data_IF_949604473267
#
_entry.id   IF_949604473267
#
_cell.length_a   1.000
_cell.length_b   1.000
_cell.length_c   1.000
_cell.angle_alpha   90.00
_cell.angle_beta   90.00
_cell.angle_gamma   90.00
#
_symmetry.space_group_name_H-M   'P 1'
#
loop_
_entity.id
_entity.type
_entity.pdbx_description
1 polymer ?
#
# COMPACT_ATOMS: atom_id res chain seq x y z
N UNK A 1 -11.56 -22.09 -20.82
CA UNK A 1 -12.24 -21.15 -19.82
C UNK A 1 -11.16 -20.12 -19.41
N UNK A 2 -10.79 -18.82 -20.06
CA UNK A 2 -9.43 -18.04 -19.82
C UNK A 2 -10.32 -17.62 -17.96
N UNK A 3 -8.99 -17.94 -17.51
CA UNK A 3 -8.89 -17.30 -15.79
C UNK A 3 -8.66 -15.67 -15.69
N UNK A 4 -8.11 -14.98 -16.68
CA UNK A 4 -7.86 -13.48 -16.81
C UNK A 4 -8.81 -12.98 -17.87
N UNK A 5 -9.59 -13.71 -18.45
CA UNK A 5 -10.91 -12.54 -18.84
C UNK A 5 -11.87 -13.61 -19.11
N UNK A 6 -13.42 -13.36 -18.63
CA UNK A 6 -14.38 -14.22 -18.50
C UNK A 6 -15.15 -14.10 -19.21
N UNK A 7 -15.32 -13.02 -19.80
CA UNK A 7 -16.45 -12.79 -20.99
C UNK A 7 -15.47 -12.95 -22.54
N UNK A 8 -14.64 -13.89 -22.58
CA UNK A 8 -14.04 -13.95 -23.97
C UNK A 8 -14.46 -14.98 -24.87
N UNK A 9 -15.30 -14.13 -26.03
CA UNK A 9 -16.04 -14.89 -26.86
C UNK A 9 -15.38 -15.86 -28.09
N UNK A 10 -14.10 -15.40 -28.47
CA UNK A 10 -13.48 -16.17 -29.32
C UNK A 10 -12.16 -16.65 -28.75
N UNK A 11 -11.47 -17.48 -29.60
CA UNK A 11 -10.35 -18.39 -29.38
C UNK A 11 -9.44 -17.46 -30.22
N UNK A 12 -7.95 -17.19 -30.59
CA UNK A 12 -7.45 -16.89 -31.24
C UNK A 12 -6.23 -18.21 -31.48
N UNK A 13 -5.83 -17.98 -32.38
CA UNK A 13 -4.79 -18.67 -32.94
C UNK A 13 -3.53 -17.98 -33.28
N UNK A 14 -2.58 -18.39 -31.68
CA UNK A 14 -1.04 -17.75 -32.21
C UNK A 14 -0.06 -18.43 -33.08
N UNK A 15 0.38 -17.18 -33.59
CA UNK A 15 1.26 -17.79 -34.77
C UNK A 15 2.10 -18.21 -35.12
N UNK A 16 2.99 -18.32 -33.66
CA UNK A 16 4.39 -19.07 -33.28
C UNK A 16 3.62 -20.61 -33.13
N UNK A 17 3.34 -20.81 -32.02
CA UNK A 17 3.02 -22.12 -31.77
C UNK A 17 1.80 -22.60 -32.22
N UNK A 18 1.18 -22.21 -32.98
CA UNK A 18 0.03 -22.50 -33.79
C UNK A 18 -1.15 -23.48 -32.73
N UNK A 19 -1.47 -22.98 -32.04
CA UNK A 19 -2.24 -23.22 -30.94
C UNK A 19 -3.03 -22.08 -30.47
N UNK A 20 -4.22 -22.69 -30.43
CA UNK A 20 -5.40 -21.47 -29.83
C UNK A 20 -5.61 -21.13 -28.56
N UNK A 21 -5.57 -20.10 -28.07
CA UNK A 21 -5.60 -19.43 -27.14
C UNK A 21 -6.26 -18.61 -26.75
N UNK A 22 -7.32 -18.44 -25.88
CA UNK A 22 -8.52 -17.03 -25.35
C UNK A 22 -7.76 -16.10 -25.30
N UNK A 23 -6.83 -15.59 -24.74
CA UNK A 23 -5.99 -14.24 -23.99
C UNK A 23 -4.35 -14.72 -24.27
N UNK A 24 -3.83 -13.44 -24.41
CA UNK A 24 -2.39 -13.11 -24.26
C UNK A 24 -1.27 -13.88 -23.18
N UNK A 25 -1.90 -13.35 -22.17
CA UNK A 25 -1.60 -14.13 -20.77
C UNK A 25 -1.81 -15.43 -20.47
N UNK A 26 -2.84 -16.08 -21.16
CA UNK A 26 -2.77 -18.18 -21.22
C UNK A 26 -1.63 -18.49 -22.20
N UNK A 27 -1.15 -17.72 -23.49
CA UNK A 27 -0.45 -18.28 -24.02
C UNK A 27 1.10 -17.94 -23.40
N UNK A 28 0.94 -16.79 -22.60
CA UNK A 28 2.50 -16.61 -22.32
C UNK A 28 3.16 -18.00 -20.76
N UNK A 29 1.83 -17.88 -19.82
CA UNK A 29 1.91 -19.25 -19.22
C UNK A 29 2.17 -20.70 -19.72
N UNK A 30 1.55 -20.27 -21.11
CA UNK A 30 2.01 -22.29 -21.50
C UNK A 30 2.66 -22.25 -22.14
N UNK A 31 3.58 -20.86 -22.77
CA UNK A 31 4.60 -21.18 -24.18
C UNK A 31 6.07 -20.37 -23.53
N UNK A 32 6.82 -20.70 -23.72
CA UNK A 32 8.82 -19.86 -23.39
C UNK A 32 8.62 -19.20 -24.10
N UNK A 33 8.15 -18.62 -24.94
CA UNK A 33 8.23 -17.42 -26.13
C UNK A 33 7.20 -16.24 -25.86
N UNK A 34 7.61 -14.93 -26.32
CA UNK A 34 6.96 -13.60 -27.06
C UNK A 34 5.87 -14.43 -27.87
N UNK A 35 4.99 -13.66 -27.92
CA UNK A 35 4.09 -13.70 -28.77
C UNK A 35 4.07 -13.38 -30.41
N UNK A 36 4.50 -13.90 -31.44
CA UNK A 36 5.01 -13.42 -32.17
C UNK A 36 3.75 -11.97 -33.20
N UNK A 37 4.16 -11.45 -33.95
CA UNK A 37 2.97 -10.22 -34.50
C UNK A 37 2.66 -10.37 -35.70
N UNK A 38 1.49 -11.02 -36.22
CA UNK A 38 0.76 -10.75 -37.49
C UNK A 38 -0.17 -9.99 -38.28
N UNK A 39 -0.62 -9.41 -39.07
CA UNK A 39 -1.34 -9.03 -39.80
C UNK A 39 -2.54 -9.51 -39.78
N UNK A 40 -2.31 -10.53 -40.31
CA UNK A 40 -4.08 -11.56 -40.14
C UNK A 40 -3.89 -12.61 -39.40
N UNK A 41 -5.21 -12.51 -38.54
CA UNK A 41 -5.19 -13.30 -37.44
C UNK A 41 -6.41 -14.45 -37.45
N UNK A 42 -6.55 -15.70 -37.33
CA UNK A 42 -7.27 -16.69 -36.89
C UNK A 42 -8.03 -16.65 -35.89
N UNK A 43 -9.35 -16.66 -35.74
CA UNK A 43 -10.20 -16.75 -34.96
C UNK A 43 -10.72 -17.77 -34.66
N UNK A 44 -11.94 -18.52 -33.73
CA UNK A 44 -12.55 -19.95 -33.44
C UNK A 44 -13.76 -18.75 -32.27
N UNK A 45 -15.16 -19.14 -32.95
CA UNK A 45 -16.24 -18.48 -32.18
C UNK A 45 -16.11 -19.51 -31.31
N UNK A 46 -16.48 -19.04 -29.93
CA UNK A 46 -17.17 -20.01 -28.94
C UNK A 46 -18.45 -20.39 -29.48
N UNK A 47 -19.74 -19.49 -29.58
CA UNK A 47 -20.52 -19.45 -29.82
C UNK A 47 -20.96 -20.43 -31.24
N UNK A 48 -20.84 -20.39 -32.30
CA UNK A 48 -20.89 -21.16 -33.44
C UNK A 48 -19.24 -22.42 -33.72
N UNK A 49 -18.67 -22.58 -33.45
CA UNK A 49 -16.99 -23.25 -33.16
C UNK A 49 -16.33 -23.35 -34.79
N UNK A 50 -17.01 -22.29 -35.52
CA UNK A 50 -16.06 -22.74 -36.64
C UNK A 50 -15.40 -21.10 -36.78
N UNK A 51 -14.28 -21.74 -37.40
CA UNK A 51 -13.22 -20.73 -38.04
C UNK A 51 -13.01 -20.02 -39.18
N UNK A 52 -13.07 -18.34 -38.80
CA UNK A 52 -12.52 -17.58 -39.41
C UNK A 52 -11.52 -16.65 -39.31
N UNK A 53 -10.86 -16.02 -40.73
CA UNK A 53 -9.62 -15.22 -40.78
C UNK A 53 -10.19 -13.40 -41.16
N UNK A 54 -9.35 -12.77 -40.19
CA UNK A 54 -9.34 -11.40 -40.35
C UNK A 54 -8.22 -10.63 -40.25
N UNK A 55 -8.03 -9.91 -41.61
CA UNK A 55 -6.71 -8.80 -41.51
C UNK A 55 -7.37 -7.40 -40.67
N UNK A 56 -6.17 -7.70 -39.71
CA UNK A 56 -5.91 -6.33 -38.79
C UNK A 56 -6.09 -4.84 -39.42
N UNK A 57 -5.48 -4.83 -40.74
CA UNK A 57 -5.00 -3.86 -41.47
C UNK A 57 -6.38 -2.85 -42.00
N UNK A 58 -7.58 -3.81 -42.59
CA UNK A 58 -8.68 -3.29 -42.39
C UNK A 58 -9.85 -3.48 -41.86
N UNK A 59 -9.89 -2.82 -40.44
CA UNK A 59 -10.63 -2.74 -39.63
C UNK A 59 -11.74 -1.89 -39.41
N UNK A 60 -12.94 -2.46 -40.16
CA UNK A 60 -14.34 -1.54 -40.27
C UNK A 60 -15.61 -2.20 -38.96
N UNK A 61 -16.29 -1.61 -38.81
CA UNK A 61 -17.63 -2.09 -37.89
C UNK A 61 -18.20 -3.03 -38.25
N UNK A 62 -18.39 -4.02 -39.44
CA UNK A 62 -18.83 -5.03 -39.61
C UNK A 62 -18.06 -5.63 -39.30
N UNK A 63 -16.68 -5.93 -38.72
CA UNK A 63 -15.81 -6.68 -38.81
C UNK A 63 -15.62 -7.23 -36.92
N UNK A 64 -16.97 -6.63 -36.32
CA UNK A 64 -17.13 -6.58 -34.59
C UNK A 64 -17.63 -8.04 -34.82
N UNK A 65 -18.10 -8.55 -35.43
CA UNK A 65 -19.27 -9.20 -35.45
C UNK A 65 -18.18 -10.68 -36.46
N UNK A 66 -19.10 -12.25 -35.53
CA UNK A 66 -18.54 -13.35 -36.22
C UNK A 66 -19.48 -13.32 -37.54
N UNK A 67 -18.85 -13.87 -38.34
CA UNK A 67 -19.22 -13.97 -40.18
C UNK A 67 -20.40 -15.23 -40.17
N UNK A 68 -20.61 -16.04 -39.12
CA UNK A 68 -21.12 -17.33 -39.20
C UNK A 68 -22.52 -16.94 -38.24
N UNK A 69 -22.58 -16.35 -37.13
CA UNK A 69 -23.54 -15.91 -36.02
C UNK A 69 -23.97 -14.88 -35.52
N UNK A 70 -23.29 -14.33 -36.01
CA UNK A 70 -23.52 -12.50 -35.75
C UNK A 70 -23.48 -12.23 -34.26
N UNK A 71 -22.10 -13.00 -33.82
CA UNK A 71 -21.81 -13.06 -32.33
C UNK A 71 -20.84 -12.11 -32.09
N UNK A 72 -21.33 -10.55 -31.41
CA UNK A 72 -20.93 -9.53 -31.31
C UNK A 72 -19.21 -10.38 -30.47
N UNK A 73 -18.09 -10.25 -30.96
CA UNK A 73 -16.85 -10.48 -29.92
C UNK A 73 -15.97 -9.74 -29.65
N UNK A 74 -16.12 -8.24 -30.01
CA UNK A 74 -15.09 -7.07 -29.56
C UNK A 74 -15.66 -6.52 -28.11
N UNK A 75 -15.88 -7.34 -27.02
CA UNK A 75 -16.69 -6.60 -26.18
C UNK A 75 -15.33 -6.35 -24.98
N UNK A 76 -16.02 -5.39 -23.99
CA UNK A 76 -15.24 -5.19 -22.71
C UNK A 76 -14.70 -6.01 -21.99
N UNK A 77 -13.33 -6.34 -21.67
CA UNK A 77 -12.96 -7.36 -20.99
C UNK A 77 -13.02 -7.32 -19.52
N UNK A 78 -14.27 -8.35 -18.96
CA UNK A 78 -14.31 -8.39 -17.57
C UNK A 78 -12.84 -9.00 -16.78
N UNK A 79 -12.48 -8.78 -15.97
CA UNK A 79 -11.22 -9.16 -15.46
C UNK A 79 -11.48 -9.76 -13.72
N UNK A 80 -11.32 -10.61 -13.43
CA UNK A 80 -11.34 -10.80 -11.88
C UNK A 80 -11.19 -9.97 -11.28
N UNK A 81 -11.71 -9.19 -10.92
CA UNK A 81 -11.64 -8.11 -9.93
C UNK A 81 -11.40 -8.94 -8.07
N UNK A 82 -10.43 -8.56 -7.72
CA UNK A 82 -10.06 -9.29 -6.54
C UNK A 82 -10.83 -8.50 -5.18
N UNK A 83 -12.81 -9.44 -4.87
CA UNK A 83 -13.15 -8.94 -3.92
C UNK A 83 -12.29 -9.07 -2.26
N UNK A 84 -12.00 -8.62 -1.65
CA UNK A 84 -11.59 -8.68 -0.22
C UNK A 84 -12.62 -8.88 0.64
N UNK A 85 -13.67 -10.08 1.18
CA UNK A 85 -14.36 -10.03 1.51
C UNK A 85 -13.78 -10.09 3.15
N UNK A 86 -14.43 -9.06 3.93
CA UNK A 86 -14.25 -9.07 5.41
C UNK A 86 -15.21 -10.24 5.88
N UNK A 87 -14.91 -11.46 5.68
CA UNK A 87 -15.86 -12.43 6.59
C UNK A 87 -16.05 -12.39 8.05
N UNK A 88 -17.18 -11.01 8.16
CA UNK A 88 -17.75 -10.87 9.64
C UNK A 88 -18.52 -12.48 10.03
N UNK A 89 -18.13 -12.79 11.13
CA UNK A 89 -18.45 -13.74 11.68
C UNK A 89 -19.43 -13.21 12.74
N UNK A 90 -20.73 -13.89 13.25
CA UNK A 90 -22.06 -14.05 13.75
C UNK A 90 -21.91 -12.51 14.28
N UNK A 91 -22.71 -11.47 14.78
CA UNK A 91 -22.58 -10.19 15.68
C UNK A 91 -22.68 -10.75 17.01
N UNK A 92 -23.85 -11.54 17.00
CA UNK A 92 -23.57 -12.15 18.81
C UNK A 92 -22.39 -12.87 18.97
N UNK A 93 -21.82 -13.22 18.41
CA UNK A 93 -20.60 -13.87 19.20
C UNK A 93 -19.14 -13.01 18.93
N UNK A 94 -19.06 -12.32 17.88
CA UNK A 94 -17.85 -11.09 17.79
C UNK A 94 -18.49 -9.55 17.50
N UNK A 95 -18.93 -9.25 18.86
CA UNK A 95 -19.45 -7.75 18.75
C UNK A 95 -18.26 -6.18 18.63
N UNK A 96 -17.00 -7.34 18.36
CA UNK A 96 -15.56 -6.40 18.25
C UNK A 96 -15.73 -5.51 16.95
N UNK A 97 -16.26 -5.64 15.81
CA UNK A 97 -16.88 -5.17 14.53
C UNK A 97 -17.92 -3.98 14.63
N UNK A 98 -18.64 -4.20 15.82
CA UNK A 98 -19.62 -3.23 15.67
C UNK A 98 -19.23 -1.67 16.88
N UNK A 99 -19.68 -0.97 15.83
CA UNK A 99 -19.35 0.61 16.75
C UNK A 99 -20.98 0.64 17.91
N UNK A 100 -20.75 0.64 19.19
CA UNK A 100 -21.34 1.30 19.98
C UNK A 100 -21.45 2.58 19.88
N UNK A 101 -22.68 3.20 19.73
CA UNK A 101 -23.20 5.15 19.85
C UNK A 101 -23.62 5.39 21.47
N UNK A 102 -23.64 4.22 22.10
CA UNK A 102 -23.69 5.01 23.59
C UNK A 102 -22.38 4.75 24.40
N UNK A 103 -21.53 4.44 23.86
CA UNK A 103 -20.43 4.71 24.74
C UNK A 103 -19.44 5.72 24.21
N UNK A 104 -19.06 7.12 24.84
CA UNK A 104 -18.86 7.78 24.76
C UNK A 104 -17.23 7.74 24.38
N UNK A 105 -16.74 8.47 23.12
CA UNK A 105 -15.28 8.41 22.49
C UNK A 105 -14.16 8.58 23.59
N UNK A 106 -13.61 7.73 23.57
CA UNK A 106 -12.07 7.86 24.16
C UNK A 106 -10.94 7.84 23.34
N UNK A 107 -10.73 8.88 23.23
CA UNK A 107 -9.32 9.35 22.47
C UNK A 107 -8.04 8.57 23.19
N UNK A 108 -7.93 7.74 23.83
CA UNK A 108 -6.90 6.90 24.51
C UNK A 108 -7.16 5.74 24.03
N UNK A 109 -8.19 4.97 23.31
CA UNK A 109 -8.37 4.04 22.78
C UNK A 109 -8.41 3.46 21.11
N UNK A 110 -9.21 4.63 20.53
CA UNK A 110 -8.29 4.99 19.05
C UNK A 110 -7.02 4.92 18.85
N UNK A 111 -6.75 3.67 17.93
CA UNK A 111 -5.04 4.01 17.69
C UNK A 111 -4.66 5.00 16.86
N UNK A 112 -5.57 5.81 16.27
CA UNK A 112 -4.95 7.26 15.47
C UNK A 112 -5.08 8.05 16.39
N UNK A 113 -5.72 8.65 17.45
CA UNK A 113 -5.13 9.42 18.59
C UNK A 113 -4.06 9.11 19.41
N UNK A 114 -3.86 7.77 19.76
CA UNK A 114 -2.82 7.74 20.78
C UNK A 114 -1.46 8.10 19.72
N UNK A 115 -1.38 7.27 18.38
CA UNK A 115 -0.20 7.65 17.63
C UNK A 115 0.24 8.89 17.86
N UNK A 116 -1.16 9.85 17.64
CA UNK A 116 -0.77 12.16 17.48
C UNK A 116 -0.45 11.98 18.90
N UNK A 117 -0.92 11.50 19.71
CA UNK A 117 -0.84 11.61 21.69
C UNK A 117 0.53 11.36 21.21
N UNK A 118 1.01 10.11 21.43
CA UNK A 118 2.43 9.73 21.12
C UNK A 118 3.17 10.53 20.80
N UNK A 119 3.14 11.48 19.79
CA UNK A 119 4.26 12.55 18.98
C UNK A 119 3.95 13.66 19.72
N UNK A 120 2.88 13.77 20.43
CA UNK A 120 2.93 15.48 21.04
C UNK A 120 3.83 15.07 22.39
N UNK A 121 3.61 14.08 22.99
CA UNK A 121 4.27 13.63 24.11
C UNK A 121 5.61 13.78 24.30
N UNK A 122 6.20 13.79 22.82
CA UNK A 122 7.81 13.55 22.03
C UNK A 122 8.53 14.69 22.53
N UNK A 123 7.44 16.31 22.34
CA UNK A 123 7.66 17.46 22.21
C UNK A 123 7.60 18.16 23.56
N UNK A 124 7.39 17.21 24.55
CA UNK A 124 7.42 17.82 26.52
C UNK A 124 8.37 17.79 26.88
N UNK A 125 9.67 17.56 26.36
CA UNK A 125 10.97 17.50 26.10
C UNK A 125 12.04 18.63 26.35
N UNK A 126 11.69 20.06 26.42
CA UNK A 126 12.51 21.18 26.70
C UNK A 126 12.71 21.11 28.12
N UNK A 127 13.64 20.01 28.07
CA UNK A 127 14.54 19.94 29.19
C UNK A 127 14.47 18.68 30.46
N UNK A 128 13.02 18.50 30.25
CA UNK A 128 13.14 17.54 31.91
C UNK A 128 13.83 17.67 32.84
N UNK A 129 14.06 16.51 33.35
CA UNK A 129 14.21 16.58 35.53
C UNK A 129 16.39 16.89 35.28
N UNK A 130 16.79 17.22 33.97
CA UNK A 130 17.96 17.45 33.85
C UNK A 130 17.96 19.00 33.50
N UNK A 131 17.02 19.24 33.37
CA UNK A 131 17.36 21.11 33.18
C UNK A 131 16.67 22.05 34.64
N UNK A 132 16.40 20.85 35.29
CA UNK A 132 15.75 21.06 36.62
C UNK A 132 16.57 21.12 37.59
N UNK A 133 17.52 20.16 37.35
CA UNK A 133 18.69 19.81 38.26
C UNK A 133 19.44 21.04 37.76
N UNK A 134 19.78 21.31 37.13
CA UNK A 134 21.17 22.59 36.39
C UNK A 134 20.41 23.77 36.75
N UNK A 135 19.04 24.46 36.87
CA UNK A 135 18.74 25.71 37.59
C UNK A 135 18.93 25.66 38.75
N UNK A 136 18.60 24.33 39.62
CA UNK A 136 19.15 24.64 40.87
C UNK A 136 20.03 24.55 41.24
N UNK A 137 21.27 23.64 40.65
CA UNK A 137 22.60 24.10 40.74
C UNK A 137 23.54 25.13 40.23
N UNK A 138 22.40 25.92 39.50
CA UNK A 138 22.52 27.45 38.80
C UNK A 138 22.64 28.76 39.99
N UNK A 139 21.38 27.87 40.74
CA UNK A 139 20.96 28.86 41.62
C UNK A 139 21.69 29.01 43.12
N UNK A 140 22.29 27.93 43.59
CA UNK A 140 23.17 27.79 44.46
C UNK A 140 24.87 28.22 44.53
N UNK A 141 25.32 28.99 43.27
CA UNK A 141 25.46 29.43 43.10
C UNK A 141 26.24 31.08 43.26
N UNK A 142 26.51 31.76 44.20
CA UNK A 142 26.28 33.09 44.02
C UNK A 142 27.82 33.75 43.02
N UNK A 143 27.25 34.18 41.75
CA UNK A 143 28.30 34.68 40.99
C UNK A 143 29.17 35.74 41.23
N UNK A 144 28.70 36.26 42.35
CA UNK A 144 29.51 37.48 42.46
C UNK A 144 29.54 37.54 44.46
N UNK A 145 29.98 36.82 45.03
CA UNK A 145 30.85 36.58 46.58
C UNK A 145 32.14 37.61 46.78
N UNK A 146 32.25 38.34 47.22
CA UNK A 146 33.62 39.04 47.26
C UNK A 146 33.85 39.15 48.61
N UNK A 147 34.84 38.88 49.36
CA UNK A 147 35.83 39.12 51.01
C UNK A 147 35.13 40.55 51.28
N UNK A 148 35.64 41.08 52.12
CA UNK A 148 35.32 42.85 52.96
C UNK A 148 36.56 42.95 52.49
N UNK A 149 37.87 42.45 51.93
CA UNK A 149 38.62 43.57 50.74
C UNK A 149 38.21 43.25 49.62
N UNK A 150 37.23 43.31 49.18
CA UNK A 150 37.21 43.37 47.76
C UNK A 150 37.34 41.97 46.60
N UNK A 151 38.47 41.42 46.57
CA UNK A 151 38.68 40.28 45.92
C UNK A 151 37.69 39.23 45.80
N UNK A 152 37.49 38.45 44.65
CA UNK A 152 36.38 37.30 44.39
C UNK A 152 37.25 35.98 45.24
N UNK A 153 35.85 35.39 45.72
CA UNK A 153 36.08 34.08 46.94
C UNK A 153 36.66 33.16 45.94
N UNK A 154 37.32 32.65 44.80
CA UNK A 154 37.53 31.73 44.20
C UNK A 154 39.14 31.91 43.77
N UNK A 155 40.13 30.72 44.61
CA UNK A 155 41.21 30.64 44.40
C UNK A 155 41.54 29.82 45.49
N UNK A 156 41.00 28.68 45.86
CA UNK A 156 41.84 27.91 46.81
C UNK A 156 42.18 26.51 45.18
N UNK A 157 43.42 26.64 44.86
CA UNK A 157 43.67 25.60 43.92
C UNK A 157 43.97 23.89 44.68
N UNK A 158 43.61 23.23 44.13
CA UNK A 158 43.34 21.75 44.54
C UNK A 158 44.81 21.11 45.47
N UNK A 159 45.50 22.02 45.05
CA UNK A 159 47.17 21.81 45.82
C UNK A 159 47.17 22.13 47.45
N UNK A 160 45.98 22.60 47.98
CA UNK A 160 46.13 22.62 49.43
C UNK A 160 45.39 22.59 50.72
N UNK A 161 44.89 21.03 50.17
CA UNK A 161 44.18 20.29 50.78
C UNK A 161 45.20 18.82 50.78
N UNK A 162 45.82 19.17 52.48
CA UNK A 162 46.22 18.03 52.78
C UNK A 162 45.36 16.83 53.92
N UNK A 163 45.10 15.84 53.08
CA UNK A 163 44.66 14.43 53.27
C UNK A 163 45.72 13.85 53.92
N UNK A 164 46.52 13.98 55.11
CA UNK A 164 46.94 12.83 55.93
C UNK A 164 45.92 11.89 56.55
#
# INVERSE_FOLDING_TARGET
MCKHILNAQVTIRAPCCQRFFDCPQCHAESADHPLGKTTEMAFLCKKCKRAFRKDLTVFEDGDEYCPHCDNHYVIEAKTPAPMLGIEGEDARVDNRMLKDDRMRYDPRRDWQARDQAAQESDRVDQGGWQKALQERDSALVPTDARNADGEKIMDLVDEDLDWS
#
